data_IF_185008355484
#
_entry.id   IF_185008355484
#
_cell.length_a   1.000
_cell.length_b   1.000
_cell.length_c   1.000
_cell.angle_alpha   90.00
_cell.angle_beta   90.00
_cell.angle_gamma   90.00
#
_symmetry.space_group_name_H-M   'P 1'
#
loop_
_entity.id
_entity.type
_entity.pdbx_description
1 polymer ?
#
# COMPACT_ATOMS: atom_id res chain seq x y z
N UNK A 1 11.46 21.51 -8.99
CA UNK A 1 10.94 20.91 -8.53
C UNK A 1 11.21 20.20 -7.97
N UNK A 2 11.22 20.12 -7.70
CA UNK A 2 11.42 20.17 -7.39
C UNK A 2 10.94 19.84 -6.24
N UNK A 3 11.06 19.75 -6.12
CA UNK A 3 11.31 19.22 -5.12
C UNK A 3 10.17 18.96 -4.39
N UNK A 4 9.29 18.97 -4.13
CA UNK A 4 8.16 18.53 -3.37
C UNK A 4 7.09 17.12 -4.29
N UNK A 5 7.64 16.11 -4.54
CA UNK A 5 7.51 14.86 -5.19
C UNK A 5 6.21 14.73 -4.79
N UNK A 6 5.76 14.36 -3.69
CA UNK A 6 4.26 13.74 -2.87
C UNK A 6 3.02 14.74 -3.04
N UNK A 7 3.69 15.83 -3.63
CA UNK A 7 2.38 17.17 -3.67
C UNK A 7 1.95 16.76 -5.36
N UNK A 8 2.55 16.00 -5.86
CA UNK A 8 1.85 15.92 -7.29
C UNK A 8 0.91 14.86 -7.33
N UNK A 9 0.09 14.09 -6.24
CA UNK A 9 -0.50 13.53 -6.52
C UNK A 9 -1.86 13.94 -5.65
N UNK A 10 -2.97 13.12 -6.48
CA UNK A 10 -3.99 13.84 -5.46
C UNK A 10 -4.85 12.94 -4.90
N UNK A 11 -4.15 11.44 -6.03
CA UNK A 11 -4.69 10.36 -5.67
C UNK A 11 -4.26 9.20 -4.93
N UNK A 12 -4.72 9.01 -4.17
CA UNK A 12 -4.54 8.05 -2.98
C UNK A 12 -5.36 6.61 -2.89
N UNK A 13 -4.07 5.63 -2.94
CA UNK A 13 -4.96 4.02 -3.20
C UNK A 13 -4.32 3.29 -2.23
N UNK A 14 -5.77 2.55 -1.25
CA UNK A 14 -5.28 1.89 -0.22
C UNK A 14 -5.44 0.46 -0.41
N UNK A 15 -5.19 -0.86 -0.34
CA UNK A 15 -5.15 -2.05 -0.78
C UNK A 15 -5.10 -2.92 0.54
N UNK A 16 -6.01 -3.66 0.40
CA UNK A 16 -6.09 -4.71 1.39
C UNK A 16 -6.22 -6.04 0.97
N UNK A 17 -4.64 -6.37 1.53
CA UNK A 17 -4.19 -7.39 0.54
C UNK A 17 -4.10 -8.86 1.52
N UNK A 18 -4.44 -9.77 0.92
CA UNK A 18 -4.91 -11.21 1.42
C UNK A 18 -4.06 -11.67 0.73
N UNK A 19 -3.85 -13.13 0.98
CA UNK A 19 -3.24 -14.48 0.38
C UNK A 19 -3.48 -14.54 -1.22
N UNK A 20 -5.08 -14.45 -1.46
CA UNK A 20 -5.53 -14.86 -3.01
C UNK A 20 -6.53 -13.36 -3.39
N UNK A 21 -6.61 -12.20 -2.77
CA UNK A 21 -7.13 -11.47 -3.45
C UNK A 21 -6.85 -10.19 -2.57
N UNK A 22 -7.06 -9.09 -3.28
CA UNK A 22 -6.34 -7.60 -3.12
C UNK A 22 -7.74 -6.72 -3.75
N UNK A 23 -8.28 -5.94 -2.15
CA UNK A 23 -9.27 -5.07 -2.57
C UNK A 23 -8.48 -3.73 -2.76
N UNK A 24 -9.02 -2.68 -3.29
CA UNK A 24 -8.33 -2.10 -3.63
C UNK A 24 -9.77 -0.92 -3.77
N UNK A 25 -9.14 0.49 -3.00
CA UNK A 25 -10.06 2.01 -2.70
C UNK A 25 -8.98 3.20 -2.88
N UNK A 26 -9.90 3.71 -4.13
CA UNK A 26 -8.98 5.00 -4.87
C UNK A 26 -9.69 6.11 -3.86
N UNK A 27 -8.84 7.22 -3.49
CA UNK A 27 -9.53 8.17 -2.87
C UNK A 27 -8.89 9.36 -3.64
N UNK A 28 -9.66 10.08 -4.25
CA UNK A 28 -9.21 11.55 -5.19
C UNK A 28 -9.55 12.72 -4.34
N UNK A 29 -7.99 13.34 -3.39
CA UNK A 29 -8.73 14.34 -2.15
C UNK A 29 -9.58 15.50 -3.07
N UNK A 30 -9.25 16.06 -4.59
CA UNK A 30 -9.62 17.34 -4.83
C UNK A 30 -10.55 17.23 -5.44
N UNK A 31 -11.73 15.76 -5.45
CA UNK A 31 -12.81 15.85 -5.78
C UNK A 31 -14.10 15.15 -5.04
N UNK A 32 -12.72 14.34 -4.03
CA UNK A 32 -13.59 13.30 -3.29
C UNK A 32 -14.51 11.92 -3.65
N UNK A 33 -14.40 12.01 -4.83
CA UNK A 33 -14.68 10.15 -5.96
C UNK A 33 -13.72 9.43 -4.87
N UNK A 34 -14.68 8.43 -4.78
CA UNK A 34 -14.04 7.03 -4.12
C UNK A 34 -14.03 5.98 -5.14
N UNK A 35 -13.40 5.25 -5.47
CA UNK A 35 -13.54 3.90 -6.17
C UNK A 35 -13.04 2.88 -5.84
N UNK A 36 -13.71 1.56 -5.89
CA UNK A 36 -13.19 0.54 -5.56
C UNK A 36 -13.28 -0.70 -6.87
N UNK A 37 -12.50 -1.88 -6.33
CA UNK A 37 -12.41 -2.92 -7.39
C UNK A 37 -11.57 -4.22 -6.29
N UNK A 38 -11.93 -5.03 -6.76
CA UNK A 38 -11.15 -6.37 -6.10
C UNK A 38 -10.36 -7.50 -7.30
N UNK A 39 -9.73 -7.78 -6.84
CA UNK A 39 -8.25 -8.55 -7.94
C UNK A 39 -8.27 -9.81 -7.02
N UNK A 40 -7.80 -10.97 -7.87
CA UNK A 40 -7.24 -11.27 -7.10
C UNK A 40 -5.62 -11.39 -6.75
N UNK A 41 -4.66 -12.15 -6.41
CA UNK A 41 -3.59 -11.78 -6.22
C UNK A 41 -2.57 -11.94 -7.02
N UNK A 42 -2.83 -10.39 -8.05
CA UNK A 42 -2.48 -9.93 -9.45
C UNK A 42 -1.77 -8.93 -9.38
N UNK A 43 -0.77 -8.22 -9.29
CA UNK A 43 0.30 -7.10 -9.36
C UNK A 43 -0.41 -6.44 -10.74
N UNK A 44 0.13 -7.37 -11.83
CA UNK A 44 -0.43 -6.81 -12.91
C UNK A 44 -1.96 -6.16 -13.06
N UNK A 45 -2.60 -6.46 -13.14
CA UNK A 45 -4.26 -6.34 -12.52
C UNK A 45 -4.36 -4.81 -12.02
N UNK A 46 -3.57 -5.10 -11.04
CA UNK A 46 -3.93 -3.87 -9.98
C UNK A 46 -3.12 -2.62 -10.22
N UNK A 47 -1.92 -3.03 -11.30
CA UNK A 47 -1.16 -1.71 -11.95
C UNK A 47 -2.05 -1.84 -12.98
N UNK A 48 -2.63 -2.36 -13.57
CA UNK A 48 -3.55 -1.62 -14.59
C UNK A 48 -4.87 -0.65 -14.37
N UNK A 49 -5.49 -1.45 -12.90
CA UNK A 49 -6.19 -0.34 -12.44
C UNK A 49 -5.73 0.77 -11.91
N UNK A 50 -4.66 0.78 -11.23
CA UNK A 50 -4.32 1.91 -10.60
C UNK A 50 -4.17 3.15 -11.80
N UNK A 51 -3.25 2.65 -13.31
CA UNK A 51 -2.69 3.55 -13.97
C UNK A 51 -3.88 3.96 -14.49
N UNK A 52 -5.47 3.44 -14.77
CA UNK A 52 -6.57 3.56 -15.88
C UNK A 52 -7.68 4.94 -14.13
N UNK A 53 -6.87 4.59 -13.04
CA UNK A 53 -7.50 5.80 -11.99
C UNK A 53 -6.47 7.25 -12.27
N UNK A 54 -4.79 7.08 -11.95
CA UNK A 54 -4.37 7.81 -11.85
C UNK A 54 -3.11 7.61 -12.34
N UNK A 55 -2.51 7.94 -13.41
CA UNK A 55 -0.97 6.97 -13.13
C UNK A 55 0.23 7.81 -12.52
N UNK A 56 -0.59 8.62 -11.13
CA UNK A 56 0.51 9.14 -10.56
C UNK A 56 -0.35 8.77 -9.33
N UNK A 57 -0.71 8.00 -8.72
CA UNK A 57 -1.65 7.72 -7.77
C UNK A 57 -0.62 7.01 -6.80
N UNK A 58 -0.48 7.39 -5.68
CA UNK A 58 0.30 6.90 -4.84
C UNK A 58 -0.34 5.21 -4.00
N UNK A 59 -0.16 4.82 -3.49
CA UNK A 59 -0.46 3.17 -2.80
C UNK A 59 0.07 3.04 -1.53
N UNK A 60 -0.42 2.39 -0.84
CA UNK A 60 -0.14 1.67 0.75
C UNK A 60 -0.68 0.32 0.88
N UNK A 61 -0.36 -0.58 1.83
CA UNK A 61 -0.74 -1.31 2.02
C UNK A 61 -0.31 -1.55 2.76
N UNK A 62 -0.84 -2.41 4.18
CA UNK A 62 -0.41 -2.70 5.47
C UNK A 62 -0.12 -4.06 4.88
N UNK A 63 1.76 -3.99 5.75
CA UNK A 63 2.62 -5.20 5.93
C UNK A 63 1.93 -6.49 6.83
N UNK A 64 2.26 -7.25 6.69
CA UNK A 64 1.54 -8.45 6.84
C UNK A 64 2.32 -9.84 5.99
N UNK A 65 1.02 -10.49 6.02
CA UNK A 65 0.82 -12.04 5.40
C UNK A 65 1.92 -12.11 4.34
N UNK A 66 1.64 -11.65 3.40
CA UNK A 66 2.78 -11.45 2.15
C UNK A 66 3.55 -10.24 2.25
N UNK A 67 4.45 -10.50 3.22
CA UNK A 67 5.46 -9.56 3.53
C UNK A 67 5.80 -8.35 2.08
N UNK A 68 6.32 -8.40 1.60
CA UNK A 68 7.01 -6.56 0.50
C UNK A 68 6.33 -7.55 -0.98
N UNK A 69 6.17 -8.51 -1.15
CA UNK A 69 6.01 -9.18 -2.28
C UNK A 69 5.10 -8.17 -3.59
N UNK A 70 4.15 -7.85 -2.99
CA UNK A 70 3.08 -6.98 -3.83
C UNK A 70 4.20 -5.72 -3.66
N UNK A 71 4.51 -5.01 -3.07
CA UNK A 71 5.34 -3.67 -3.31
C UNK A 71 6.27 -4.18 -4.37
N UNK A 72 6.96 -5.28 -4.06
CA UNK A 72 8.30 -5.11 -4.87
C UNK A 72 7.39 -5.40 -6.43
N UNK A 73 6.77 -6.02 -6.95
CA UNK A 73 6.07 -6.06 -8.18
C UNK A 73 5.24 -5.32 -8.78
N UNK A 74 4.96 -4.42 -8.11
CA UNK A 74 3.93 -2.47 -8.28
C UNK A 74 5.58 -2.18 -8.38
N UNK A 75 5.86 -1.68 -8.01
CA UNK A 75 7.27 -0.72 -8.21
C UNK A 75 7.88 -1.32 -9.33
N UNK A 76 7.87 -2.53 -9.89
CA UNK A 76 8.41 -3.09 -10.86
C UNK A 76 7.86 -2.59 -12.23
N UNK A 77 6.14 -2.60 -11.52
CA UNK A 77 5.39 -2.20 -13.05
C UNK A 77 5.30 -0.81 -13.02
N UNK A 78 6.09 -0.12 -12.09
CA UNK A 78 6.04 1.57 -12.14
C UNK A 78 4.80 2.37 -11.66
N UNK A 79 4.54 1.80 -10.53
CA UNK A 79 3.52 1.74 -9.59
C UNK A 79 4.16 2.27 -8.35
N UNK A 80 3.82 3.65 -7.38
CA UNK A 80 4.80 3.95 -6.69
C UNK A 80 3.48 3.19 -5.35
N UNK A 81 4.16 2.84 -4.54
CA UNK A 81 3.89 2.01 -3.74
C UNK A 81 4.96 2.00 -2.17
N UNK A 82 3.96 1.75 -1.25
CA UNK A 82 4.85 1.97 0.22
C UNK A 82 4.05 0.77 1.26
N UNK A 83 4.66 0.40 1.85
CA UNK A 83 4.26 -0.73 2.88
C UNK A 83 4.20 0.20 4.34
N UNK A 84 2.94 -0.11 4.89
CA UNK A 84 2.61 1.23 6.13
C UNK A 84 2.68 -0.01 7.24
N UNK A 85 2.75 0.74 8.35
CA UNK A 85 2.85 -0.03 9.73
C UNK A 85 1.28 0.34 10.23
N UNK A 86 0.55 -0.40 9.37
CA UNK A 86 -0.85 -0.13 10.38
C UNK A 86 -1.28 0.26 11.78
N UNK A 87 -0.24 -0.70 12.88
CA UNK A 87 -0.58 -0.83 13.76
C UNK A 87 -0.86 0.57 14.42
N UNK A 88 0.07 1.10 13.67
CA UNK A 88 0.58 2.84 14.55
C UNK A 88 -0.85 3.77 14.33
N UNK A 89 -1.55 3.65 13.17
CA UNK A 89 -2.52 4.38 13.23
C UNK A 89 -3.71 4.00 13.71
N UNK A 90 -4.70 5.14 14.55
CA UNK A 90 -5.84 5.35 15.38
C UNK A 90 -7.16 4.46 14.40
N UNK A 91 -7.46 3.77 15.20
CA UNK A 91 -8.98 3.19 14.39
C UNK A 91 -9.55 3.51 15.38
N UNK A 92 -10.98 4.40 14.80
CA UNK A 92 -12.27 4.60 15.73
C UNK A 92 -12.90 3.08 16.17
N UNK A 93 -13.42 2.78 17.86
CA UNK A 93 -13.86 1.81 17.65
C UNK A 93 -15.00 0.91 17.15
N UNK A 94 -15.71 1.90 16.82
CA UNK A 94 -17.01 1.68 15.83
C UNK A 94 -16.31 1.23 14.45
N UNK A 95 -15.46 1.32 13.72
CA UNK A 95 -15.11 1.29 12.73
C UNK A 95 -14.53 -0.10 12.70
N UNK A 96 -13.49 -0.69 13.94
CA UNK A 96 -13.73 -1.89 14.24
C UNK A 96 -14.11 -3.14 14.25
N UNK A 97 -15.40 -2.63 15.01
CA UNK A 97 -16.25 -3.68 14.97
C UNK A 97 -17.32 -4.19 14.02
N UNK A 98 -17.07 -3.00 12.79
CA UNK A 98 -17.83 -3.13 11.80
C UNK A 98 -17.13 -3.17 10.41
N UNK A 99 -15.93 -3.35 10.63
CA UNK A 99 -14.61 -3.46 9.61
C UNK A 99 -15.30 -4.32 8.35
N UNK A 100 -14.97 -4.47 7.01
CA UNK A 100 -14.51 -5.44 6.40
C UNK A 100 -13.91 -4.70 5.89
N UNK A 101 -13.41 -5.82 4.29
CA UNK A 101 -11.80 -5.42 3.27
C UNK A 101 -11.85 -4.33 2.97
N UNK A 102 -13.39 -3.67 2.40
CA UNK A 102 -13.52 -2.27 1.71
C UNK A 102 -13.32 -1.08 2.48
N UNK A 103 -13.63 -0.89 3.64
CA UNK A 103 -13.68 -0.23 4.59
C UNK A 103 -11.90 -0.21 5.13
N UNK A 104 -11.14 -1.05 5.96
CA UNK A 104 -9.71 -1.08 5.67
C UNK A 104 -9.15 -0.68 4.30
N UNK A 105 -9.60 -0.79 3.30
CA UNK A 105 -8.49 -0.05 2.11
C UNK A 105 -9.21 0.91 2.15
N UNK A 106 -10.24 1.93 2.33
CA UNK A 106 -10.52 3.04 2.64
C UNK A 106 -10.16 3.54 3.38
N UNK A 107 -9.79 3.46 4.69
CA UNK A 107 -8.93 3.84 5.73
C UNK A 107 -7.71 4.27 5.68
N UNK A 108 -7.18 3.29 4.84
CA UNK A 108 -5.82 3.27 4.56
C UNK A 108 -5.06 4.22 3.51
N UNK A 109 -6.74 4.36 2.49
CA UNK A 109 -6.26 5.59 1.52
C UNK A 109 -6.62 6.66 2.27
N UNK A 110 -7.32 7.03 3.30
CA UNK A 110 -7.54 8.55 3.48
C UNK A 110 -6.32 8.38 4.65
N UNK A 111 -5.88 7.55 5.42
CA UNK A 111 -4.76 7.70 6.17
C UNK A 111 -3.28 8.19 5.42
N UNK A 112 -3.14 7.39 4.02
CA UNK A 112 -1.77 7.63 3.27
C UNK A 112 -2.25 9.53 2.62
N UNK A 113 -3.65 9.94 2.33
CA UNK A 113 -3.99 11.01 1.94
C UNK A 113 -3.39 12.23 2.96
N UNK A 114 -3.21 12.25 4.17
CA UNK A 114 -3.15 12.90 5.28
C UNK A 114 -1.98 12.35 5.98
N UNK A 115 -1.22 12.20 5.65
CA UNK A 115 0.30 11.74 6.04
C UNK A 115 0.63 10.44 7.52
N UNK A 116 -0.84 9.80 7.55
CA UNK A 116 -0.60 9.25 8.86
C UNK A 116 -0.04 7.81 9.05
N UNK A 117 0.57 7.32 7.60
CA UNK A 117 0.99 6.24 7.45
C UNK A 117 3.12 6.47 8.04
N UNK A 118 2.68 5.21 8.56
CA UNK A 118 4.54 5.48 8.84
C UNK A 118 4.66 4.31 7.80
N UNK A 119 5.52 4.81 7.13
CA UNK A 119 6.11 3.89 6.02
C UNK A 119 7.01 2.91 6.42
N UNK A 120 7.14 1.11 5.98
CA UNK A 120 8.11 0.34 6.74
C UNK A 120 9.11 0.35 5.26
N UNK A 121 10.05 0.47 5.92
CA UNK A 121 11.61 0.33 5.16
C UNK A 121 11.54 -1.36 4.22
N UNK A 122 11.58 -1.26 2.95
CA UNK A 122 11.00 -2.24 2.29
C UNK A 122 12.55 -2.64 1.50
N UNK A 123 13.16 -3.86 2.52
CA UNK A 123 14.42 -4.28 1.76
C UNK A 123 14.96 -4.72 0.50
N UNK A 124 15.98 -4.34 -0.19
CA UNK A 124 15.69 -4.94 -1.73
C UNK A 124 15.98 -6.69 -1.69
N UNK A 125 15.93 -6.88 -2.83
CA UNK A 125 16.20 -8.84 -3.38
C UNK A 125 17.24 -9.16 -2.46
N UNK A 126 18.28 -7.97 -2.68
CA UNK A 126 19.85 -9.17 -1.90
C UNK A 126 20.28 -8.89 -0.48
N UNK A 127 19.37 -7.77 0.12
CA UNK A 127 19.12 -7.48 1.39
C UNK A 127 17.94 -8.41 2.33
N UNK A 128 17.45 -9.06 1.09
CA UNK A 128 16.64 -10.15 1.79
C UNK A 128 17.06 -11.37 1.78
N UNK A 129 18.08 -11.75 0.97
CA UNK A 129 18.61 -12.83 0.70
C UNK A 129 19.35 -12.72 1.50
N UNK A 130 20.48 -12.04 1.87
CA UNK A 130 21.37 -12.05 3.08
C UNK A 130 20.74 -12.38 4.73
N UNK A 131 19.32 -11.61 4.62
CA UNK A 131 18.90 -11.90 6.11
C UNK A 131 18.44 -13.43 6.44
N UNK A 132 17.92 -13.90 5.63
CA UNK A 132 17.69 -15.84 5.36
C UNK A 132 19.03 -16.22 5.61
N UNK A 133 20.21 -15.93 4.88
CA UNK A 133 21.34 -16.93 5.00
C UNK A 133 21.69 -16.34 6.47
N UNK A 134 22.25 -15.33 7.28
CA UNK A 134 22.26 -14.92 8.69
C UNK A 134 21.84 -14.80 9.70
N UNK A 135 20.02 -15.17 9.68
CA UNK A 135 19.09 -14.61 10.16
C UNK A 135 19.90 -15.40 11.82
N UNK A 136 20.46 -16.63 12.03
CA UNK A 136 21.43 -17.06 13.36
C UNK A 136 22.23 -16.00 13.81
N UNK A 137 22.69 -15.19 12.57
CA UNK A 137 23.89 -14.66 13.35
C UNK A 137 23.84 -12.49 13.43
N UNK A 138 22.48 -12.69 13.54
CA UNK A 138 21.92 -11.34 13.69
C UNK A 138 21.92 -10.83 12.44
N UNK A 139 20.96 -10.02 11.76
CA UNK A 139 20.86 -9.82 10.67
C UNK A 139 21.44 -8.26 10.60
N UNK A 140 22.02 -8.21 9.20
CA UNK A 140 23.39 -6.65 9.17
C UNK A 140 22.32 -5.89 7.98
N UNK A 141 21.61 -6.15 7.72
CA UNK A 141 20.90 -5.50 6.50
C UNK A 141 20.35 -4.05 7.06
#
# INVERSE_FOLDING_TARGET
MEGAPMLDTTTFIGLDVHARSIKAVSLDVMTGEVRAATFGYDAGAVAGWVRSVDPRARCVYESGVTGFDLQKRLSGLGVDCVVGAVSKMIKPSADRRRKNDRNDAEFLARMLSVGNVVEVWVPDDECEAARDLTRALEDAC
#
